data_IF_956644034994
#
_entry.id   IF_956644034994
#
_cell.length_a   1.000
_cell.length_b   1.000
_cell.length_c   1.000
_cell.angle_alpha   90.00
_cell.angle_beta   90.00
_cell.angle_gamma   90.00
#
_symmetry.space_group_name_H-M   'P 1'
#
loop_
_entity.id
_entity.type
_entity.pdbx_description
1 polymer ?
#
# COMPACT_ATOMS: atom_id res chain seq x y z
N UNK A 1 -1.24 -17.77 14.22
CA UNK A 1 -0.51 -18.13 13.10
C UNK A 1 0.05 -16.42 12.34
N UNK A 2 1.27 -16.45 12.05
CA UNK A 2 1.89 -14.88 11.59
C UNK A 2 1.52 -14.24 10.48
N UNK A 3 0.51 -13.14 10.58
CA UNK A 3 0.25 -12.20 9.99
C UNK A 3 1.02 -10.82 9.69
N UNK A 4 0.94 -11.42 8.19
CA UNK A 4 2.34 -10.42 7.39
C UNK A 4 1.31 -9.18 6.36
N UNK A 5 1.83 -8.47 6.75
CA UNK A 5 0.35 -7.14 5.96
C UNK A 5 1.29 -6.38 5.01
N UNK A 6 1.00 -5.98 3.84
CA UNK A 6 1.28 -4.79 2.74
C UNK A 6 0.73 -3.86 2.92
N UNK A 7 0.50 -2.73 3.48
CA UNK A 7 -0.03 -1.49 3.58
C UNK A 7 0.42 -0.21 3.08
N UNK A 8 -0.92 0.33 2.07
CA UNK A 8 0.02 1.07 1.44
C UNK A 8 -1.00 1.38 -0.44
N UNK A 9 -0.19 1.88 -1.01
CA UNK A 9 -1.15 2.09 -2.60
C UNK A 9 -1.70 0.77 -2.89
N UNK A 10 -2.62 0.65 -3.62
CA UNK A 10 -3.37 -0.42 -4.37
C UNK A 10 -4.00 0.41 -5.76
N UNK A 11 -3.62 -0.18 -6.85
CA UNK A 11 -3.47 0.91 -8.35
C UNK A 11 -3.66 0.17 -9.51
N UNK A 12 -3.66 0.58 -10.48
CA UNK A 12 -3.71 0.10 -12.05
C UNK A 12 -2.40 1.15 -12.55
N UNK A 13 -1.64 0.40 -12.94
CA UNK A 13 -0.48 0.68 -13.98
C UNK A 13 -0.94 1.05 -15.63
N UNK A 14 -1.64 2.08 -15.85
CA UNK A 14 -2.00 1.98 -17.28
C UNK A 14 -1.33 2.72 -18.71
N UNK A 15 -1.19 1.21 -19.28
CA UNK A 15 0.19 1.49 -20.24
C UNK A 15 -0.51 1.38 -21.57
N UNK A 16 0.24 1.66 -22.62
CA UNK A 16 -0.71 2.26 -24.20
C UNK A 16 -1.23 0.69 -24.87
N UNK A 17 -0.93 -0.53 -23.91
CA UNK A 17 -1.15 -1.88 -24.62
C UNK A 17 -2.34 -2.64 -23.47
N UNK A 18 -2.45 -2.25 -22.28
CA UNK A 18 -3.32 -2.66 -21.64
C UNK A 18 -3.01 -1.98 -19.82
N UNK A 19 -3.87 -2.10 -19.24
CA UNK A 19 -3.51 -1.95 -17.75
C UNK A 19 -3.06 -3.34 -16.87
N UNK A 20 -1.75 -2.85 -15.73
CA UNK A 20 -1.54 -3.79 -14.95
C UNK A 20 -1.36 -3.78 -13.41
N UNK A 21 -1.54 -4.57 -12.84
CA UNK A 21 -1.68 -4.05 -10.84
C UNK A 21 -1.13 -3.70 -10.38
N UNK A 22 -0.71 -2.83 -9.60
CA UNK A 22 0.49 -2.27 -9.43
C UNK A 22 0.51 -1.66 -7.82
N UNK A 23 1.60 -1.89 -7.39
CA UNK A 23 1.38 -1.01 -5.76
C UNK A 23 2.49 -1.65 -4.95
N UNK A 24 3.34 -1.34 -4.21
CA UNK A 24 4.25 -1.84 -3.82
C UNK A 24 3.78 -2.75 -2.64
N UNK A 25 2.84 -2.45 -1.68
CA UNK A 25 2.34 -3.31 -0.56
C UNK A 25 1.68 -4.69 -1.11
N UNK A 26 0.98 -4.09 -1.95
CA UNK A 26 0.51 -5.33 -3.02
C UNK A 26 1.45 -6.63 -3.36
N UNK A 27 2.56 -6.12 -3.67
CA UNK A 27 3.64 -6.71 -4.23
C UNK A 27 4.32 -7.59 -3.25
N UNK A 28 4.70 -6.58 -2.35
CA UNK A 28 5.12 -7.60 -1.47
C UNK A 28 4.45 -8.55 -0.45
N UNK A 29 2.94 -8.27 -0.53
CA UNK A 29 2.21 -8.94 0.37
C UNK A 29 1.97 -10.40 -0.87
N UNK A 30 1.59 -10.06 -1.88
CA UNK A 30 1.41 -11.04 -2.75
C UNK A 30 2.78 -12.20 -2.72
N UNK A 31 3.97 -11.66 -2.92
CA UNK A 31 4.70 -12.49 -2.30
C UNK A 31 5.55 -13.33 -1.57
N UNK A 32 4.86 -12.75 -0.56
CA UNK A 32 5.03 -13.39 1.01
C UNK A 32 3.69 -14.54 1.15
N UNK A 33 2.83 -14.38 0.54
CA UNK A 33 1.81 -15.13 -0.16
C UNK A 33 2.07 -17.03 -0.69
N UNK A 34 3.35 -16.22 -1.42
CA UNK A 34 3.94 -17.31 -2.37
C UNK A 34 4.80 -18.01 -1.03
N UNK A 35 5.80 -18.06 -0.21
CA UNK A 35 5.87 -18.53 0.77
C UNK A 35 4.93 -18.98 1.86
N UNK A 36 3.89 -19.09 1.61
CA UNK A 36 2.95 -19.80 2.71
C UNK A 36 2.43 -19.40 3.68
N UNK A 37 2.93 -18.38 4.05
CA UNK A 37 2.28 -17.15 5.00
C UNK A 37 1.12 -16.52 4.86
N UNK A 38 0.31 -15.96 6.36
CA UNK A 38 -1.02 -15.55 6.06
C UNK A 38 -0.56 -14.08 5.52
N UNK A 39 -0.66 -13.60 4.31
CA UNK A 39 -0.34 -12.43 3.72
C UNK A 39 -1.82 -11.37 3.62
N UNK A 40 -1.79 -10.37 4.10
CA UNK A 40 -2.91 -9.54 3.48
C UNK A 40 -2.67 -7.96 2.79
N UNK A 41 -2.75 -7.67 1.90
CA UNK A 41 -2.97 -6.39 1.78
C UNK A 41 -4.13 -5.15 2.65
N UNK A 42 -3.63 -4.53 2.70
CA UNK A 42 -4.60 -2.98 3.21
C UNK A 42 -4.33 -1.97 2.52
N UNK A 43 -5.20 -1.63 1.84
CA UNK A 43 -5.45 -0.18 1.41
C UNK A 43 -7.08 0.20 1.15
N UNK A 44 -7.50 0.97 0.26
CA UNK A 44 -8.66 0.88 -0.32
C UNK A 44 -8.27 1.32 -1.21
N UNK A 45 -9.75 1.27 -2.60
CA UNK A 45 -10.20 1.17 -3.76
C UNK A 45 -11.56 2.27 -3.80
N UNK A 46 -12.09 2.56 -4.88
CA UNK A 46 -13.58 3.43 -5.44
C UNK A 46 -14.04 2.70 -5.60
N UNK A 47 -15.48 3.05 -5.02
CA UNK A 47 -16.50 2.61 -5.63
C UNK A 47 -16.95 2.85 -7.35
N UNK A 48 -16.35 2.04 -7.84
CA UNK A 48 -15.57 1.67 -9.38
C UNK A 48 -15.54 0.81 -10.27
N UNK A 49 -15.85 0.66 -11.80
CA UNK A 49 -15.05 -0.64 -11.57
C UNK A 49 -13.53 -1.47 -11.84
N UNK A 50 -12.77 -0.33 -11.83
CA UNK A 50 -11.52 -0.56 -11.38
C UNK A 50 -11.37 -0.73 -10.20
N UNK A 51 -12.06 -0.40 -9.16
CA UNK A 51 -11.81 -1.15 -8.01
C UNK A 51 -12.40 -2.76 -7.65
N UNK A 52 -13.50 -2.73 -8.42
CA UNK A 52 -13.67 -4.09 -8.38
C UNK A 52 -12.94 -5.27 -8.92
N UNK A 53 -12.41 -4.55 -10.38
CA UNK A 53 -11.62 -5.52 -10.87
C UNK A 53 -10.23 -5.69 -10.05
N UNK A 54 -9.74 -4.84 -9.28
CA UNK A 54 -8.40 -5.24 -8.35
C UNK A 54 -8.61 -5.90 -7.18
N UNK A 55 -10.10 -6.10 -6.56
CA UNK A 55 -10.56 -6.77 -5.59
C UNK A 55 -10.85 -8.39 -6.16
N UNK A 56 -10.65 -8.56 -7.35
CA UNK A 56 -10.80 -9.77 -8.57
C UNK A 56 -10.05 -10.54 -8.88
N UNK A 57 -8.94 -8.84 -9.18
CA UNK A 57 -7.56 -9.68 -9.59
C UNK A 57 -6.86 -10.54 -8.18
N UNK A 58 -6.86 -9.91 -6.87
CA UNK A 58 -6.53 -10.21 -5.57
C UNK A 58 -6.73 -11.59 -5.36
N UNK A 59 -8.50 -11.83 -5.06
CA UNK A 59 -8.76 -13.18 -5.10
C UNK A 59 -8.61 -14.12 -6.37
N UNK A 60 -8.30 -13.76 -7.47
CA UNK A 60 -7.72 -14.71 -8.31
C UNK A 60 -6.27 -15.37 -7.86
N UNK A 61 -5.60 -14.33 -7.61
CA UNK A 61 -4.08 -14.98 -7.22
C UNK A 61 -4.59 -15.44 -5.74
N UNK A 62 -5.31 -15.53 -4.92
CA UNK A 62 -5.49 -16.18 -3.59
C UNK A 62 -4.92 -15.41 -2.08
N UNK A 63 -5.13 -14.00 -2.46
CA UNK A 63 -4.35 -12.94 -2.18
C UNK A 63 -5.48 -12.53 -0.82
N UNK A 64 -5.47 -12.60 0.35
CA UNK A 64 -6.13 -12.16 1.11
C UNK A 64 -5.93 -10.33 1.38
N UNK A 65 -7.18 -9.38 1.49
CA UNK A 65 -7.15 -8.49 1.56
C UNK A 65 -8.21 -7.89 3.21
N UNK A 66 -7.73 -6.61 2.91
CA UNK A 66 -8.85 -5.90 3.93
C UNK A 66 -8.49 -4.38 3.51
N UNK A 67 -9.11 -4.41 2.43
CA UNK A 67 -9.77 -3.37 1.67
C UNK A 67 -10.89 -2.54 1.55
N UNK A 68 -11.10 -1.05 1.55
CA UNK A 68 -12.25 -0.34 2.05
C UNK A 68 -12.67 0.14 0.91
N UNK A 69 -13.98 0.29 0.13
CA UNK A 69 -14.25 0.70 -0.40
C UNK A 69 -14.40 2.25 -0.30
N UNK A 70 -14.03 3.42 -0.75
CA UNK A 70 -14.26 4.92 -0.22
C UNK A 70 -15.00 5.59 -1.72
N UNK A 71 -15.48 6.89 -1.08
CA UNK A 71 -16.07 7.50 -2.22
C UNK A 71 -14.91 8.39 -3.11
N UNK A 72 -14.14 7.66 -3.56
CA UNK A 72 -12.88 8.50 -4.15
C UNK A 72 -12.54 7.63 -5.43
N UNK A 73 -11.91 8.01 -6.60
CA UNK A 73 -11.36 7.33 -7.60
C UNK A 73 -10.51 6.32 -7.20
N UNK A 74 -10.34 4.75 -7.79
CA UNK A 74 -9.39 4.16 -7.69
C UNK A 74 -8.45 4.85 -8.34
N UNK A 75 -7.05 4.41 -7.82
CA UNK A 75 -5.89 4.32 -7.87
C UNK A 75 -5.34 4.19 -9.36
N UNK A 76 -4.70 5.45 -9.91
CA UNK A 76 -3.86 5.02 -11.27
C UNK A 76 -2.73 6.01 -11.79
N UNK A 77 -2.07 4.94 -11.97
CA UNK A 77 -0.49 5.59 -12.56
C UNK A 77 -0.76 5.58 -13.99
N UNK A 78 -0.65 6.83 -14.61
CA UNK A 78 -0.80 6.62 -16.09
C UNK A 78 0.78 6.55 -16.78
N UNK A 79 1.26 5.64 -17.46
CA UNK A 79 2.06 5.73 -18.21
C UNK A 79 2.70 5.53 -19.75
N UNK A 80 2.89 6.74 -19.81
CA UNK A 80 3.18 7.30 -21.35
C UNK A 80 4.82 7.48 -21.81
N UNK A 81 4.82 7.48 -23.31
CA UNK A 81 6.45 7.31 -23.50
C UNK A 81 6.51 8.70 -24.11
N UNK A 82 7.66 9.43 -24.11
CA UNK A 82 8.07 10.49 -24.01
C UNK A 82 9.15 10.25 -25.81
N UNK A 83 9.11 11.33 -26.59
CA UNK A 83 9.47 11.37 -28.10
C UNK A 83 10.66 10.62 -28.39
N UNK A 84 11.69 10.06 -27.41
CA UNK A 84 12.74 9.31 -27.22
C UNK A 84 12.67 7.64 -26.45
N UNK A 85 11.34 7.62 -26.56
CA UNK A 85 10.63 6.28 -25.70
C UNK A 85 11.18 6.12 -24.14
N UNK A 86 11.28 7.27 -23.26
CA UNK A 86 11.48 7.17 -22.08
C UNK A 86 10.27 6.86 -21.15
N UNK A 87 9.70 5.90 -20.43
CA UNK A 87 8.15 6.04 -19.42
C UNK A 87 8.64 7.54 -19.00
N UNK A 88 7.31 7.79 -18.93
CA UNK A 88 6.65 8.70 -17.84
C UNK A 88 5.76 8.59 -17.39
N UNK A 89 5.67 9.08 -16.21
CA UNK A 89 4.53 8.13 -15.32
C UNK A 89 3.81 9.46 -14.44
N UNK A 90 2.60 9.35 -14.68
CA UNK A 90 1.80 10.54 -13.92
C UNK A 90 1.03 9.79 -12.72
N UNK A 91 1.03 9.84 -11.40
CA UNK A 91 0.87 9.33 -10.43
C UNK A 91 -0.64 10.34 -9.91
N UNK A 92 -2.02 9.67 -10.23
CA UNK A 92 -3.09 10.28 -9.68
C UNK A 92 -2.78 10.89 -8.44
N UNK A 93 -3.51 12.44 -7.97
CA UNK A 93 -4.12 12.28 -6.94
C UNK A 93 -5.41 12.50 -6.78
N UNK A 94 -5.44 12.77 -4.87
CA UNK A 94 -7.15 12.53 -4.80
C UNK A 94 -7.67 11.01 -4.77
N UNK A 95 -7.00 9.74 -5.10
CA UNK A 95 -7.49 8.43 -5.29
C UNK A 95 -7.78 8.20 -3.57
N UNK A 96 -8.57 6.98 -3.94
CA UNK A 96 -9.24 5.94 -3.07
C UNK A 96 -7.59 5.49 -2.16
N UNK A 97 -6.99 5.14 -2.55
CA UNK A 97 -5.07 4.86 -1.32
C UNK A 97 -4.60 5.81 -1.04
N UNK A 98 -5.48 7.28 -0.83
CA UNK A 98 -5.04 8.42 -0.58
C UNK A 98 -5.93 8.72 0.82
N UNK A 99 -6.72 7.85 0.54
CA UNK A 99 -7.94 8.13 1.88
C UNK A 99 -8.29 6.97 2.50
N UNK A 100 -7.35 5.84 3.14
CA UNK A 100 -7.37 4.84 3.46
C UNK A 100 -7.74 4.70 5.15
N UNK A 101 -8.82 4.51 5.47
CA UNK A 101 -9.64 4.62 6.78
C UNK A 101 -9.37 3.71 7.66
N UNK A 102 -9.53 4.15 9.18
CA UNK A 102 -8.98 3.41 10.15
C UNK A 102 -10.28 3.13 10.94
N UNK A 103 -10.61 1.44 10.51
CA UNK A 103 -11.78 0.98 11.30
C UNK A 103 -11.39 -0.09 12.01
N UNK A 104 -12.63 -0.45 12.97
CA UNK A 104 -11.83 -1.79 14.16
C UNK A 104 -11.70 -2.77 13.46
N UNK A 105 -12.31 -3.05 12.51
CA UNK A 105 -11.36 -3.96 11.67
C UNK A 105 -10.18 -3.85 11.37
N UNK A 106 -9.46 -3.31 11.17
CA UNK A 106 -8.31 -2.80 10.46
C UNK A 106 -7.80 -2.28 12.35
N UNK A 107 -8.00 -1.96 13.01
CA UNK A 107 -7.49 -2.24 14.72
C UNK A 107 -7.19 -3.56 15.29
N UNK A 108 -7.98 -4.67 14.78
CA UNK A 108 -8.25 -5.64 15.21
C UNK A 108 -7.26 -6.41 14.12
N UNK A 109 -6.98 -6.22 13.20
CA UNK A 109 -5.94 -6.79 12.39
C UNK A 109 -4.15 -6.33 12.85
N UNK A 110 -4.55 -5.45 13.11
CA UNK A 110 -2.64 -4.73 13.65
C UNK A 110 -2.60 -5.53 14.81
N UNK A 111 -3.40 -5.18 15.92
CA UNK A 111 -3.31 -6.24 16.81
C UNK A 111 -2.47 -7.79 16.28
N UNK A 112 -3.11 -7.85 15.76
CA UNK A 112 -2.67 -9.74 14.96
C UNK A 112 -1.74 -9.62 14.35
N UNK A 113 -0.82 -8.57 13.68
CA UNK A 113 0.39 -8.45 12.93
C UNK A 113 1.64 -8.65 13.47
N UNK A 114 2.19 -9.76 12.94
CA UNK A 114 3.95 -9.80 12.92
C UNK A 114 4.70 -9.01 12.57
N UNK A 115 4.40 -8.46 11.15
CA UNK A 115 5.39 -7.90 9.89
C UNK A 115 4.44 -7.22 9.45
N UNK A 116 4.93 -5.96 9.04
CA UNK A 116 3.69 -5.18 8.39
C UNK A 116 5.15 -3.93 7.12
N UNK A 117 5.12 -4.08 5.73
CA UNK A 117 5.73 -3.37 4.98
C UNK A 117 4.90 -1.79 4.95
N UNK A 118 5.58 -0.97 4.48
CA UNK A 118 4.88 0.44 4.72
C UNK A 118 5.99 1.47 3.85
N UNK A 119 5.54 2.33 2.86
CA UNK A 119 6.36 3.10 2.04
C UNK A 119 5.88 4.88 2.77
N UNK A 120 6.41 5.38 1.42
CA UNK A 120 6.33 6.55 1.65
C UNK A 120 5.10 7.40 0.91
N UNK A 121 4.79 6.75 -0.12
CA UNK A 121 3.75 7.05 -1.35
C UNK A 121 2.65 7.46 -1.01
N UNK A 122 2.10 6.41 0.27
CA UNK A 122 0.79 6.32 0.76
C UNK A 122 0.56 7.08 1.63
N UNK A 123 1.77 7.74 1.94
CA UNK A 123 1.61 8.68 3.25
C UNK A 123 1.68 10.57 2.63
N UNK A 124 1.94 10.25 1.67
CA UNK A 124 1.44 11.74 0.77
C UNK A 124 0.22 12.43 1.39
N UNK A 125 -0.85 12.21 1.60
CA UNK A 125 -2.09 12.30 1.94
C UNK A 125 -2.15 12.31 3.18
N UNK A 126 -2.51 13.15 4.36
CA UNK A 126 -2.73 13.28 5.78
C UNK A 126 -4.02 12.24 5.90
N UNK A 127 -4.62 11.59 5.35
CA UNK A 127 -5.80 11.10 5.51
C UNK A 127 -5.16 9.26 6.00
N UNK A 128 -4.48 8.86 4.51
CA UNK A 128 -4.15 7.88 5.21
C UNK A 128 -2.77 7.70 5.68
N UNK A 129 -1.94 8.61 6.14
CA UNK A 129 -0.57 8.81 6.57
C UNK A 129 -1.18 8.54 8.16
N UNK A 130 -1.96 9.53 8.67
CA UNK A 130 -2.79 8.92 10.20
C UNK A 130 -3.58 7.52 10.25
N UNK A 131 -3.62 6.87 9.44
CA UNK A 131 -3.76 5.55 9.40
C UNK A 131 -2.78 4.64 9.21
N UNK A 132 -2.04 4.67 8.51
CA UNK A 132 -0.76 4.25 8.42
C UNK A 132 -0.37 3.81 9.68
N UNK A 133 0.04 5.49 10.66
CA UNK A 133 0.34 5.33 11.69
C UNK A 133 0.50 5.08 13.06
N UNK A 134 -1.29 5.04 12.98
CA UNK A 134 -2.74 4.50 14.07
C UNK A 134 -1.91 2.96 13.83
N UNK A 135 -2.14 2.23 12.63
CA UNK A 135 -1.74 1.00 12.55
C UNK A 135 0.17 0.22 13.13
N UNK A 136 0.56 1.45 12.90
CA UNK A 136 1.85 1.19 13.29
C UNK A 136 2.05 1.39 14.99
N UNK A 137 1.46 2.04 15.26
CA UNK A 137 1.58 2.51 16.65
C UNK A 137 0.25 1.11 17.90
N UNK A 138 -0.72 0.77 17.33
CA UNK A 138 -1.32 -0.51 17.47
C UNK A 138 -0.93 -1.71 17.47
N UNK A 139 0.07 -2.08 16.66
CA UNK A 139 0.79 -3.35 16.81
C UNK A 139 1.40 -3.78 18.18
N UNK A 140 1.42 -4.81 18.39
CA UNK A 140 2.23 -5.17 19.75
C UNK A 140 3.94 -4.78 19.57
N UNK A 141 4.23 -3.97 20.87
CA UNK A 141 6.11 -3.97 20.78
C UNK A 141 6.54 -5.12 20.86
N UNK A 142 7.46 -5.44 20.49
CA UNK A 142 8.04 -6.90 20.37
C UNK A 142 9.24 -7.53 20.16
N UNK A 143 10.22 -8.08 20.30
CA UNK A 143 11.52 -8.25 19.02
C UNK A 143 11.07 -9.09 18.50
N UNK A 144 10.02 -9.34 18.29
CA UNK A 144 9.63 -10.52 17.01
C UNK A 144 8.85 -9.43 15.92
N UNK A 145 7.85 -8.14 16.44
CA UNK A 145 7.51 -7.29 15.18
C UNK A 145 8.36 -6.91 14.46
N UNK A 146 8.15 -7.03 13.03
CA UNK A 146 8.86 -6.10 11.98
C UNK A 146 8.00 -4.90 11.19
N UNK A 147 8.62 -4.05 12.00
CA UNK A 147 7.74 -2.89 11.08
C UNK A 147 8.86 -2.14 9.73
N UNK A 148 8.93 -2.47 8.50
CA UNK A 148 9.43 -2.60 7.74
C UNK A 148 9.12 -1.08 6.51
N UNK A 149 9.89 -0.29 6.66
CA UNK A 149 9.54 0.83 5.99
C UNK A 149 10.51 0.86 4.72
N UNK A 150 9.95 0.46 3.61
CA UNK A 150 10.39 1.08 2.17
C UNK A 150 9.94 2.03 1.61
N UNK A 151 11.54 2.89 1.85
CA UNK A 151 11.35 4.31 1.94
C UNK A 151 11.05 4.86 -0.41
N UNK A 152 11.32 3.84 -0.89
CA UNK A 152 10.53 3.53 -2.01
C UNK A 152 9.94 5.45 -2.50
N UNK A 153 11.13 6.57 -2.92
CA UNK A 153 10.34 7.44 -3.36
C UNK A 153 10.16 7.75 -4.38
N UNK A 154 8.96 8.69 -4.39
CA UNK A 154 8.52 8.42 -5.95
C UNK A 154 8.33 10.23 -6.35
N UNK A 155 8.54 10.49 -7.24
CA UNK A 155 8.12 12.06 -7.44
C UNK A 155 8.51 13.03 -6.33
N UNK A 156 8.07 14.14 -5.62
CA UNK A 156 7.95 14.86 -5.11
C UNK A 156 7.04 14.39 -4.12
N UNK A 157 6.27 13.43 -4.00
CA UNK A 157 5.09 12.88 -2.87
C UNK A 157 5.57 12.13 -2.06
N UNK A 158 7.08 12.97 -1.12
CA UNK A 158 7.30 12.78 0.27
C UNK A 158 7.93 14.32 0.89
N UNK A 159 8.41 14.25 2.43
CA UNK A 159 8.95 15.65 3.21
C UNK A 159 9.51 14.48 3.93
N UNK A 160 10.61 15.52 4.55
CA UNK A 160 11.72 15.07 5.47
C UNK A 160 11.16 14.47 6.87
N UNK A 161 9.74 14.77 7.16
CA UNK A 161 8.73 14.81 8.29
C UNK A 161 8.45 13.29 8.15
N UNK A 162 8.15 13.30 7.33
CA UNK A 162 7.37 11.91 6.90
C UNK A 162 8.34 11.03 6.71
N UNK A 163 8.87 11.35 6.34
CA UNK A 163 10.41 10.15 6.29
C UNK A 163 11.13 10.06 7.81
N UNK A 164 11.03 11.22 8.31
CA UNK A 164 11.73 10.36 9.56
C UNK A 164 10.66 10.05 10.49
N UNK A 165 9.21 10.87 10.49
CA UNK A 165 8.41 9.99 11.43
C UNK A 165 8.60 8.41 11.28
N UNK A 166 8.60 8.10 9.91
CA UNK A 166 8.38 6.14 9.57
C UNK A 166 9.66 5.52 9.97
N UNK A 167 10.82 6.59 9.89
CA UNK A 167 12.05 6.18 10.26
C UNK A 167 12.14 5.43 11.81
N UNK A 168 11.32 6.74 12.80
CA UNK A 168 11.57 6.24 14.39
C UNK A 168 10.61 5.13 14.17
N UNK A 169 8.91 4.95 13.61
CA UNK A 169 8.18 3.66 13.73
C UNK A 169 9.04 2.40 13.25
N UNK A 170 9.52 2.43 12.54
CA UNK A 170 10.56 1.20 11.72
C UNK A 170 11.46 0.95 12.44
N UNK A 171 11.59 -0.63 12.47
CA UNK A 171 12.78 -1.39 13.10
C UNK A 171 13.72 -2.24 11.05
N UNK A 172 13.22 -2.28 10.67
CA UNK A 172 13.56 -2.53 9.48
C UNK A 172 13.36 -1.25 8.66
N UNK A 173 14.52 -0.84 7.40
CA UNK A 173 14.82 0.47 6.40
C UNK A 173 15.29 -0.49 5.24
N UNK A 174 14.04 -0.69 4.72
CA UNK A 174 14.59 -0.56 3.13
C UNK A 174 14.94 0.62 1.83
N UNK A 175 15.98 0.54 1.82
CA UNK A 175 16.71 2.01 1.01
C UNK A 175 17.39 1.28 -0.70
N UNK A 176 16.29 1.91 -1.72
CA UNK A 176 16.91 2.16 -3.10
C UNK A 176 17.77 2.74 -3.56
#
# INVERSE_FOLDING_TARGET
NDIIVGMGEALWDVLPEGKKIGGAPANFAYHVSQFGFDSRVVSSVGIDADGDEILDVFAQKGLRTQIERVPYPTGTVQVTLDAVGVPCYEIKEGVAWDNIPFTDELKRLALNTRAVCFGSLAQRNEASRITINRFLDTMPDGAEQLKIFDINLRQGFYTKEILCDSMRRCNVLKIN
#
